data_IF_263806962447
#
_entry.id   IF_263806962447
#
_cell.length_a   1.000
_cell.length_b   1.000
_cell.length_c   1.000
_cell.angle_alpha   90.00
_cell.angle_beta   90.00
_cell.angle_gamma   90.00
#
_symmetry.space_group_name_H-M   'P 1'
#
loop_
_entity.id
_entity.type
_entity.pdbx_description
1 polymer ?
#
# COMPACT_ATOMS: atom_id res chain seq x y z
N UNK A 1 20.86 -29.05 17.76
CA UNK A 1 20.23 -29.07 18.48
C UNK A 1 19.60 -27.97 17.78
N UNK A 2 18.29 -28.24 16.81
CA UNK A 2 18.45 -27.47 15.15
C UNK A 2 17.93 -26.54 15.37
N UNK A 3 18.70 -24.82 14.70
CA UNK A 3 18.38 -24.08 14.74
C UNK A 3 17.56 -23.39 13.64
N UNK A 4 16.14 -23.92 13.18
CA UNK A 4 15.44 -23.28 12.26
C UNK A 4 14.08 -23.38 12.54
N UNK A 5 13.84 -22.66 13.52
CA UNK A 5 12.57 -22.52 14.23
C UNK A 5 11.52 -20.76 14.49
N UNK A 6 12.56 -19.98 13.52
CA UNK A 6 12.50 -18.66 13.84
C UNK A 6 11.41 -18.19 12.45
N UNK A 7 9.98 -18.22 13.02
CA UNK A 7 9.20 -16.86 12.11
C UNK A 7 7.90 -17.42 11.17
N UNK A 8 6.92 -18.55 11.98
CA UNK A 8 5.75 -18.65 11.29
C UNK A 8 4.89 -17.72 11.83
N UNK A 9 5.05 -16.75 11.37
CA UNK A 9 3.88 -15.52 11.79
C UNK A 9 2.60 -16.27 11.76
N UNK A 10 1.78 -16.50 13.03
CA UNK A 10 0.47 -16.45 12.58
C UNK A 10 -0.64 -15.98 11.74
N UNK A 11 -1.15 -16.67 10.87
CA UNK A 11 -2.30 -15.96 10.18
C UNK A 11 -3.20 -14.75 11.09
N UNK A 12 -3.42 -15.17 12.26
CA UNK A 12 -3.61 -14.07 12.97
C UNK A 12 -2.82 -12.37 13.42
N UNK A 13 -1.56 -12.56 12.92
CA UNK A 13 -0.78 -11.69 13.22
C UNK A 13 -0.64 -11.29 11.73
N UNK A 14 -0.51 -11.44 11.00
CA UNK A 14 -0.82 -11.34 9.15
C UNK A 14 -1.96 -10.53 8.84
N UNK A 15 -2.90 -10.94 9.68
CA UNK A 15 -3.90 -10.26 9.46
C UNK A 15 -4.17 -8.75 9.95
N UNK A 16 -3.88 -8.37 11.61
CA UNK A 16 -3.28 -7.50 11.89
C UNK A 16 -1.95 -6.75 11.49
N UNK A 17 -1.25 -7.05 11.04
CA UNK A 17 -0.19 -6.68 10.30
C UNK A 17 -1.29 -6.24 8.86
N UNK A 18 -1.58 -6.60 8.01
CA UNK A 18 -2.15 -6.06 7.22
C UNK A 18 -3.01 -4.98 7.56
N UNK A 19 -3.76 -4.84 8.60
CA UNK A 19 -4.79 -4.20 8.84
C UNK A 19 -4.24 -2.63 9.47
N UNK A 20 -3.09 -3.06 10.04
CA UNK A 20 -2.48 -1.41 10.72
C UNK A 20 -1.37 -0.67 9.26
N UNK A 21 -0.70 -2.02 8.43
CA UNK A 21 -0.18 -0.86 7.67
C UNK A 21 -0.98 -0.48 6.66
N UNK A 22 -1.95 -1.31 6.50
CA UNK A 22 -3.46 -0.32 5.25
C UNK A 22 -3.75 0.67 6.00
N UNK A 23 -4.01 1.23 7.00
CA UNK A 23 -4.11 1.96 8.12
C UNK A 23 -3.33 3.23 7.90
N UNK A 24 -2.27 3.08 8.23
CA UNK A 24 -0.88 4.10 8.18
C UNK A 24 -0.79 4.25 6.61
N UNK A 25 -0.60 3.45 5.75
CA UNK A 25 -0.52 3.99 4.12
C UNK A 25 -1.66 4.71 3.98
N UNK A 26 -2.77 4.38 4.37
CA UNK A 26 -3.83 5.55 3.65
C UNK A 26 -4.07 6.52 4.56
N UNK A 27 -3.86 6.79 5.46
CA UNK A 27 -3.71 8.04 6.83
C UNK A 27 -3.06 8.78 5.71
N UNK A 28 -1.61 8.48 5.81
CA UNK A 28 -0.43 9.12 4.76
C UNK A 28 -0.80 9.56 3.27
N UNK A 29 -1.47 8.69 2.67
CA UNK A 29 -2.23 8.89 1.22
C UNK A 29 -2.88 10.31 1.81
N UNK A 30 -4.00 10.36 2.67
CA UNK A 30 -5.11 11.25 2.85
C UNK A 30 -4.35 12.72 2.86
N UNK A 31 -3.05 12.76 3.83
CA UNK A 31 -2.58 13.86 4.58
C UNK A 31 -1.90 14.14 2.56
N UNK A 32 -1.04 13.16 2.11
CA UNK A 32 -0.41 14.04 0.52
C UNK A 32 -1.38 14.41 -0.36
N UNK A 33 -2.67 13.52 -0.63
CA UNK A 33 -3.65 14.36 -0.95
C UNK A 33 -3.98 16.11 -0.95
N UNK A 34 -4.36 16.17 0.10
CA UNK A 34 -4.49 17.57 1.00
C UNK A 34 -3.37 18.45 0.25
N UNK A 35 -2.29 17.72 0.47
CA UNK A 35 -1.04 18.68 0.47
C UNK A 35 -0.89 18.77 -1.28
N UNK A 36 -1.45 17.86 -1.93
CA UNK A 36 -1.15 17.96 -3.69
C UNK A 36 0.09 17.49 -3.55
N UNK A 37 0.55 16.33 -3.14
CA UNK A 37 2.32 15.96 -2.91
C UNK A 37 1.91 14.46 -3.60
N UNK A 38 3.10 13.70 -4.12
CA UNK A 38 3.17 12.56 -4.93
C UNK A 38 4.16 11.64 -4.32
N UNK A 39 4.13 10.72 -4.48
CA UNK A 39 4.60 9.64 -3.86
C UNK A 39 5.40 9.04 -5.06
N UNK A 40 6.43 8.34 -4.97
CA UNK A 40 7.21 7.60 -5.93
C UNK A 40 6.14 6.01 -6.68
N UNK A 41 6.55 5.52 -8.14
CA UNK A 41 6.43 4.33 -8.52
C UNK A 41 4.80 3.78 -8.60
N UNK A 42 4.29 3.14 -8.62
CA UNK A 42 3.37 3.30 -9.02
C UNK A 42 2.00 3.71 -7.85
N UNK A 43 2.24 4.02 -6.56
CA UNK A 43 1.31 4.87 -5.93
C UNK A 43 1.79 6.45 -6.19
N UNK A 44 2.55 6.80 -6.95
CA UNK A 44 2.87 8.02 -7.86
C UNK A 44 1.83 8.13 -9.13
N UNK A 45 1.91 7.13 -9.68
CA UNK A 45 1.14 7.16 -10.86
C UNK A 45 -0.52 6.91 -10.43
N UNK A 46 -0.85 6.29 -9.25
CA UNK A 46 -2.14 6.80 -9.06
C UNK A 46 -2.20 8.05 -8.17
N UNK A 47 -1.58 8.85 -7.75
CA UNK A 47 -1.57 10.36 -7.70
C UNK A 47 -2.68 10.80 -8.91
N UNK A 48 -1.66 11.22 -9.65
CA UNK A 48 -1.67 11.40 -11.55
C UNK A 48 -3.13 11.01 -11.80
N UNK A 49 -3.52 10.18 -11.60
CA UNK A 49 -4.50 9.63 -12.41
C UNK A 49 -5.90 9.93 -11.40
N UNK A 50 -5.43 10.28 -9.95
CA UNK A 50 -6.60 10.74 -9.17
C UNK A 50 -6.38 12.31 -8.99
N UNK A 51 -5.37 13.28 -9.17
CA UNK A 51 -5.37 14.39 -9.95
C UNK A 51 -5.58 14.82 -11.10
N UNK A 52 -5.85 14.04 -11.81
CA UNK A 52 -5.94 14.33 -13.17
C UNK A 52 -7.38 14.13 -13.55
N UNK A 53 -8.03 12.65 -13.00
CA UNK A 53 -9.28 12.56 -12.78
C UNK A 53 -10.12 12.48 -11.71
N UNK A 54 -11.21 12.71 -11.74
CA UNK A 54 -12.22 13.10 -10.68
C UNK A 54 -12.50 11.66 -9.52
N UNK A 55 -11.78 10.56 -10.04
CA UNK A 55 -11.86 9.20 -9.62
C UNK A 55 -11.02 9.04 -8.17
N UNK A 56 -11.40 8.57 -6.99
CA UNK A 56 -10.76 8.11 -5.54
C UNK A 56 -9.56 7.72 -6.18
N UNK A 57 -8.38 8.32 -5.35
CA UNK A 57 -6.84 7.47 -5.23
C UNK A 57 -7.24 6.17 -5.02
N UNK A 58 -7.89 5.52 -4.10
CA UNK A 58 -8.55 4.00 -3.99
C UNK A 58 -8.73 3.27 -4.91
N UNK A 59 -9.59 3.82 -5.90
CA UNK A 59 -10.34 3.25 -7.28
C UNK A 59 -8.78 3.57 -8.44
N UNK A 60 -8.10 4.49 -8.63
CA UNK A 60 -7.03 4.72 -9.34
C UNK A 60 -5.89 3.76 -9.17
N UNK A 61 -5.25 3.13 -7.72
CA UNK A 61 -4.57 2.29 -7.10
C UNK A 61 -5.02 0.94 -7.14
N UNK A 62 -5.93 0.23 -7.31
CA UNK A 62 -6.60 -0.83 -7.52
C UNK A 62 -6.50 -1.02 -9.07
N UNK A 63 -6.78 -0.38 -9.97
CA UNK A 63 -7.05 -0.27 -11.22
C UNK A 63 -4.83 -0.79 -11.63
N UNK A 64 -5.08 0.27 -11.36
CA UNK A 64 -3.22 0.24 -12.17
C UNK A 64 -2.60 -1.00 -11.18
N UNK A 65 -2.88 -1.57 -10.30
CA UNK A 65 -2.60 -2.63 -9.91
C UNK A 65 -2.90 -3.98 -9.69
N UNK A 66 -4.13 -4.33 -11.27
CA UNK A 66 -4.79 -5.43 -11.42
C UNK A 66 -3.65 -5.73 -12.56
N UNK A 67 -2.47 -5.42 -13.20
CA UNK A 67 -1.89 -6.06 -14.52
C UNK A 67 -0.69 -6.52 -13.07
N UNK A 68 -0.29 -5.99 -12.22
CA UNK A 68 0.60 -6.90 -11.06
C UNK A 68 -0.33 -7.75 -10.34
N UNK A 69 -1.45 -8.21 -10.19
CA UNK A 69 -1.89 -9.15 -9.58
C UNK A 69 -1.77 -10.50 -10.62
N UNK A 70 -2.26 -10.10 -12.04
CA UNK A 70 -1.89 -11.09 -12.89
C UNK A 70 -0.20 -11.74 -12.96
N UNK A 71 0.41 -10.94 -13.28
CA UNK A 71 2.13 -10.98 -12.94
C UNK A 71 2.37 -11.63 -11.41
N UNK A 72 1.87 -11.88 -10.08
CA UNK A 72 1.85 -12.36 -9.11
C UNK A 72 1.33 -13.52 -8.78
N UNK A 73 0.17 -13.59 -9.54
CA UNK A 73 0.03 -14.88 -9.12
C UNK A 73 0.25 -16.05 -10.43
N UNK A 74 0.91 -15.41 -11.29
CA UNK A 74 1.66 -16.89 -12.25
C UNK A 74 3.18 -17.00 -11.67
N UNK A 75 3.78 -16.14 -10.40
CA UNK A 75 4.81 -16.31 -10.33
C UNK A 75 4.97 -16.99 -8.81
N UNK A 76 4.59 -15.58 -7.86
CA UNK A 76 4.67 -15.78 -6.48
C UNK A 76 3.50 -16.65 -5.55
N UNK A 77 2.62 -17.38 -6.53
CA UNK A 77 1.60 -17.95 -6.20
C UNK A 77 0.31 -17.38 -5.69
N UNK A 78 -0.86 -18.13 -4.90
CA UNK A 78 -2.02 -17.88 -4.82
C UNK A 78 -2.09 -17.21 -3.52
N UNK A 79 -1.22 -17.77 -2.93
CA UNK A 79 -1.46 -16.70 -1.52
C UNK A 79 -1.16 -15.60 -0.92
N UNK A 80 0.31 -15.29 -1.84
CA UNK A 80 0.80 -14.41 -1.84
C UNK A 80 -0.08 -13.05 -2.71
N UNK A 81 -0.83 -13.53 -3.71
CA UNK A 81 -1.83 -12.45 -4.54
C UNK A 81 -2.81 -12.51 -3.60
N UNK A 82 -3.57 -13.33 -3.04
CA UNK A 82 -4.52 -13.36 -1.88
C UNK A 82 -4.17 -12.15 -1.03
N UNK A 83 -3.25 -12.36 -0.27
CA UNK A 83 -2.83 -11.27 0.76
C UNK A 83 -2.07 -9.85 0.49
N UNK A 84 -2.17 -9.71 -0.91
CA UNK A 84 -1.68 -8.68 -1.70
C UNK A 84 -3.14 -7.65 -2.02
N UNK A 85 -3.52 -8.73 -2.70
CA UNK A 85 -4.86 -8.06 -2.66
C UNK A 85 -6.10 -7.55 -1.94
N UNK A 86 -6.21 -8.33 -1.00
CA UNK A 86 -6.38 -7.94 0.11
C UNK A 86 -6.15 -6.63 1.00
N UNK A 87 -4.95 -7.15 1.06
CA UNK A 87 -4.18 -5.43 1.61
C UNK A 87 -4.57 -3.82 0.49
N UNK A 88 -4.35 -4.32 -1.01
CA UNK A 88 -5.02 -3.24 -1.87
C UNK A 88 -6.18 -2.84 -1.42
N UNK A 89 -7.07 -3.57 -1.55
CA UNK A 89 -8.56 -3.66 -1.44
C UNK A 89 -8.84 -2.69 0.14
N UNK A 90 -8.25 -3.68 1.44
CA UNK A 90 -8.00 -2.69 2.63
C UNK A 90 -8.03 -1.36 2.40
N UNK A 91 -6.40 -0.77 1.62
CA UNK A 91 -5.72 0.38 1.88
C UNK A 91 -6.82 1.34 0.82
N UNK A 92 -7.09 0.80 -0.14
CA UNK A 92 -8.49 1.54 -1.23
C UNK A 92 -9.86 1.58 -0.56
N UNK A 93 -10.43 1.01 0.30
CA UNK A 93 -11.28 1.65 1.37
C UNK A 93 -11.26 2.42 2.30
N UNK A 94 -9.89 2.05 2.89
CA UNK A 94 -9.54 3.35 3.84
C UNK A 94 -9.32 4.58 3.14
N UNK A 95 -8.52 4.55 2.13
CA UNK A 95 -8.20 5.48 1.71
C UNK A 95 -9.27 6.50 1.46
N UNK A 96 -10.30 5.90 0.19
CA UNK A 96 -11.40 6.31 0.18
C UNK A 96 -12.55 6.85 1.20
N UNK A 97 -12.51 6.14 2.44
CA UNK A 97 -13.39 6.78 3.91
C UNK A 97 -12.63 7.60 3.93
N UNK A 98 -11.54 7.92 4.54
CA UNK A 98 -10.59 9.17 4.95
C UNK A 98 -11.03 10.61 3.94
N UNK A 99 -11.16 10.00 2.57
CA UNK A 99 -11.48 11.20 1.82
C UNK A 99 -12.52 11.71 2.18
N UNK A 100 -13.54 10.59 2.42
CA UNK A 100 -15.18 10.97 2.50
C UNK A 100 -15.41 11.86 4.06
N UNK A 101 -14.81 11.09 4.88
CA UNK A 101 -15.43 11.54 6.39
C UNK A 101 -14.33 12.72 7.31
N UNK A 102 -12.64 12.44 6.72
CA UNK A 102 -12.04 13.39 7.11
C UNK A 102 -11.54 14.70 5.94
N UNK A 103 -12.15 15.52 6.29
CA UNK A 103 -11.72 17.09 5.98
C UNK A 103 -10.33 17.65 6.13
N UNK A 104 -8.94 16.80 6.22
CA UNK A 104 -7.94 17.34 6.79
C UNK A 104 -7.52 18.99 6.20
N UNK A 105 -8.08 19.92 7.54
CA UNK A 105 -7.81 20.92 7.06
C UNK A 105 -6.29 21.44 7.63
N UNK A 106 -5.13 20.47 6.94
CA UNK A 106 -3.44 20.95 7.07
C UNK A 106 -3.41 22.09 6.08
N UNK A 107 -2.76 23.26 7.03
CA UNK A 107 -2.65 24.53 6.47
C UNK A 107 -0.49 24.10 5.91
N UNK A 108 -0.20 23.38 6.28
CA UNK A 108 1.42 23.75 5.76
C UNK A 108 1.47 22.18 5.20
N UNK A 109 2.43 21.86 3.87
CA UNK A 109 2.47 21.05 3.03
C UNK A 109 3.63 20.36 3.85
N UNK A 110 4.40 21.18 4.31
CA UNK A 110 6.27 20.39 4.95
C UNK A 110 5.84 19.56 6.11
N UNK A 111 4.61 19.53 6.89
CA UNK A 111 4.03 18.90 7.78
C UNK A 111 3.60 17.76 7.36
N UNK A 112 2.56 17.48 6.10
CA UNK A 112 2.00 16.45 5.34
C UNK A 112 3.20 15.88 5.00
N UNK A 113 4.16 16.84 4.06
CA UNK A 113 4.98 15.84 3.33
C UNK A 113 5.99 14.74 4.10
N UNK A 114 6.25 15.51 6.19
CA UNK A 114 7.06 14.50 6.49
C UNK A 114 6.24 13.25 7.30
N UNK A 115 5.26 13.75 8.05
CA UNK A 115 4.07 13.27 8.57
C UNK A 115 3.87 11.87 7.51
N UNK A 116 3.04 12.58 6.74
CA UNK A 116 2.37 11.53 5.74
C UNK A 116 3.30 10.63 5.13
N UNK A 117 4.83 11.04 4.41
CA UNK A 117 5.78 10.37 4.48
C UNK A 117 6.20 9.12 5.39
N UNK A 118 6.30 9.29 6.40
CA UNK A 118 6.92 8.72 7.81
C UNK A 118 5.66 7.30 7.87
N UNK A 119 4.19 7.65 7.60
CA UNK A 119 3.25 6.94 7.87
C UNK A 119 3.19 6.42 7.12
N UNK A 120 3.12 6.30 5.42
CA UNK A 120 3.30 5.34 4.21
C UNK A 120 4.70 4.63 4.21
N UNK A 121 5.78 5.48 4.22
CA UNK A 121 7.18 4.53 4.76
C UNK A 121 6.90 3.23 6.00
N UNK A 122 6.63 3.70 7.37
CA UNK A 122 6.34 2.63 8.13
C UNK A 122 5.27 1.78 7.99
N UNK A 123 4.40 2.06 7.19
CA UNK A 123 3.17 1.21 6.82
C UNK A 123 3.68 0.14 5.91
N UNK A 124 4.39 0.68 4.66
CA UNK A 124 4.88 -0.23 3.81
C UNK A 124 5.75 -1.64 4.19
N UNK A 125 6.69 -0.73 5.38
CA UNK A 125 7.43 -1.53 6.33
C UNK A 125 6.83 -2.90 6.88
N UNK A 126 5.94 -2.73 7.50
CA UNK A 126 5.28 -3.68 8.09
C UNK A 126 4.39 -4.34 7.06
N UNK A 127 3.73 -4.89 6.06
CA UNK A 127 3.38 -4.96 5.08
C UNK A 127 4.45 -5.67 4.60
N UNK A 128 5.75 -5.32 3.89
CA UNK A 128 7.01 -6.45 3.46
C UNK A 128 7.11 -6.75 4.02
N UNK A 129 7.52 -6.91 6.06
CA UNK A 129 7.50 -7.99 6.88
C UNK A 129 7.17 -8.61 7.16
N UNK A 130 5.73 -8.80 6.43
CA UNK A 130 4.53 -9.99 6.48
C UNK A 130 4.00 -10.85 4.88
N UNK A 131 5.38 -10.18 4.21
CA UNK A 131 5.58 -11.10 2.57
C UNK A 131 4.01 -10.56 2.34
N UNK A 132 3.23 -9.08 2.46
CA UNK A 132 2.48 -8.55 1.94
C UNK A 132 2.74 -7.52 0.71
N UNK A 133 3.06 -7.14 -0.31
CA UNK A 133 2.52 -5.72 -0.79
C UNK A 133 1.24 -5.10 -1.29
N UNK A 134 2.03 -4.35 -1.75
CA UNK A 134 0.85 -2.84 -2.45
C UNK A 134 0.82 -3.69 -3.78
N UNK A 135 1.35 -4.21 -4.59
CA UNK A 135 1.72 -4.15 -5.88
C UNK A 135 2.60 -3.69 -6.32
N UNK A 136 2.97 -3.50 -7.68
CA UNK A 136 3.53 -2.66 -8.60
C UNK A 136 4.96 -2.91 -8.53
N UNK A 137 6.05 -2.28 -8.62
CA UNK A 137 7.29 -2.23 -9.48
C UNK A 137 7.91 -3.12 -8.19
N UNK A 138 7.58 -3.17 -6.98
CA UNK A 138 7.69 -3.78 -6.09
C UNK A 138 8.03 -5.99 -6.19
N UNK A 139 6.85 -6.03 -6.60
CA UNK A 139 6.44 -7.41 -7.59
C UNK A 139 7.49 -7.65 -8.34
N UNK A 140 8.05 -6.63 -9.55
CA UNK A 140 8.56 -6.75 -10.48
C UNK A 140 9.92 -6.94 -10.19
N UNK A 141 10.52 -5.84 -9.14
CA UNK A 141 11.75 -5.79 -8.73
C UNK A 141 12.02 -7.50 -7.82
N UNK A 142 11.20 -7.98 -6.84
CA UNK A 142 11.37 -9.49 -6.85
C UNK A 142 11.32 -10.43 -7.66
N UNK A 143 10.39 -9.69 -9.09
CA UNK A 143 10.26 -11.00 -10.56
C UNK A 143 12.17 -10.97 -10.92
N UNK A 144 12.69 -9.66 -11.19
CA UNK A 144 14.26 -9.44 -11.62
C UNK A 144 15.09 -10.15 -10.63
N UNK A 145 14.78 -9.41 -9.39
CA UNK A 145 15.78 -10.20 -8.30
C UNK A 145 15.94 -11.90 -8.09
N UNK A 146 14.71 -12.53 -8.49
CA UNK A 146 14.91 -14.21 -8.76
C UNK A 146 15.13 -14.69 -10.11
N UNK A 147 15.83 -13.80 -10.78
CA UNK A 147 16.65 -14.16 -11.96
C UNK A 147 17.78 -14.02 -12.54
#
# INVERSE_FOLDING_TARGET
>A
MNETDHLKHSHFEDALALLNGTLFISLGIAMFNKAGLLTGGTAGFAFLIHYASSLSFGWAFFLLNLPFYYLAMKRMGWVFTAKTFCAVSLMAVFSSLYSYFMQFTTSNAYYAAVMGGLLIGGGFLILFRHQASLGGMNTLTLYLQHK
#
